data_IF_616663759869
#
_entry.id   IF_616663759869
#
_cell.length_a   1.000
_cell.length_b   1.000
_cell.length_c   1.000
_cell.angle_alpha   90.00
_cell.angle_beta   90.00
_cell.angle_gamma   90.00
#
_symmetry.space_group_name_H-M   'P 1'
#
loop_
_entity.id
_entity.type
_entity.pdbx_description
1 polymer ?
#
# COMPACT_ATOMS: atom_id res chain seq x y z
N UNK A 1 -9.69 19.05 -3.08
CA UNK A 1 -9.09 18.22 -3.66
C UNK A 1 -9.88 16.68 -3.56
N UNK A 2 -9.55 16.05 -4.54
CA UNK A 2 -9.83 14.65 -4.82
C UNK A 2 -8.49 13.82 -4.44
N UNK A 3 -8.52 12.92 -3.52
CA UNK A 3 -7.59 12.31 -3.29
C UNK A 3 -7.94 10.95 -4.04
N UNK A 4 -5.91 10.29 -4.97
CA UNK A 4 -6.35 9.52 -6.09
C UNK A 4 -6.73 8.11 -4.82
N UNK A 5 -7.54 7.37 -5.24
CA UNK A 5 -8.21 5.70 -4.33
C UNK A 5 -7.48 4.82 -5.81
N UNK A 6 -6.72 3.75 -4.66
CA UNK A 6 -6.68 2.59 -5.72
C UNK A 6 -7.38 1.21 -4.63
N UNK A 7 -8.36 0.51 -5.64
CA UNK A 7 -8.99 -0.39 -4.57
C UNK A 7 -7.96 -1.81 -4.89
N UNK A 8 -7.37 -2.03 -3.75
CA UNK A 8 -6.20 -3.57 -3.26
C UNK A 8 -7.29 -4.80 -3.17
N UNK A 9 -6.78 -5.51 -3.84
CA UNK A 9 -7.68 -6.98 -3.89
C UNK A 9 -6.53 -7.52 -2.97
N UNK A 10 -6.82 -8.05 -1.69
CA UNK A 10 -6.41 -8.78 -0.92
C UNK A 10 -5.78 -10.73 -0.87
N UNK A 11 -5.09 -10.48 -2.47
CA UNK A 11 -5.29 -12.02 -2.84
C UNK A 11 -4.02 -12.66 -1.93
N UNK A 12 -3.60 -13.69 -1.48
CA UNK A 12 -3.04 -15.01 -1.13
C UNK A 12 -1.70 -14.32 -0.31
N UNK A 13 -1.08 -13.52 -1.41
CA UNK A 13 0.43 -13.43 -1.44
C UNK A 13 0.96 -11.65 -0.49
N UNK A 14 -0.39 -10.85 -0.77
CA UNK A 14 -0.12 -9.52 0.30
C UNK A 14 -0.94 -9.59 1.25
N UNK A 15 -1.99 -10.75 1.36
CA UNK A 15 -2.36 -10.83 2.75
C UNK A 15 -1.23 -11.69 3.79
N UNK A 16 -0.43 -12.53 2.83
CA UNK A 16 0.39 -13.11 3.74
C UNK A 16 2.01 -12.88 4.16
N UNK A 17 2.40 -11.60 2.98
CA UNK A 17 3.82 -11.31 2.98
C UNK A 17 3.97 -9.58 3.55
N UNK A 18 3.10 -8.83 3.54
CA UNK A 18 2.86 -8.24 4.23
C UNK A 18 3.68 -6.72 3.34
N UNK A 19 3.49 -7.28 1.96
CA UNK A 19 3.42 -6.11 0.88
C UNK A 19 2.34 -6.03 -0.33
N UNK A 20 2.17 -5.00 -0.70
CA UNK A 20 1.36 -5.02 -2.16
C UNK A 20 1.83 -4.44 -3.59
N UNK A 21 1.66 -4.41 -4.36
CA UNK A 21 1.35 -3.86 -6.00
C UNK A 21 0.18 -2.65 -5.89
N UNK A 22 0.77 -1.94 -6.17
CA UNK A 22 -0.40 -0.78 -6.57
C UNK A 22 -0.44 -0.64 -8.03
N UNK A 23 -1.76 0.03 -8.91
CA UNK A 23 -2.01 -0.24 -10.25
C UNK A 23 -1.22 1.41 -11.03
N UNK A 24 -1.63 0.73 -12.67
CA UNK A 24 -0.94 1.93 -13.05
C UNK A 24 -2.07 3.17 -13.22
N UNK A 25 -2.94 3.29 -12.57
CA UNK A 25 -4.05 4.19 -12.57
C UNK A 25 -3.52 5.20 -11.68
N UNK A 26 -2.68 4.46 -10.35
CA UNK A 26 -2.01 5.21 -9.42
C UNK A 26 -0.82 5.77 -9.59
N UNK A 27 0.07 5.29 -10.33
CA UNK A 27 1.20 5.00 -10.50
C UNK A 27 2.17 6.67 -10.32
N UNK A 28 1.53 7.56 -10.97
CA UNK A 28 2.12 8.34 -10.95
C UNK A 28 2.11 9.49 -10.12
N UNK A 29 1.41 9.19 -9.17
CA UNK A 29 0.71 9.70 -7.63
C UNK A 29 1.87 9.69 -6.64
N UNK A 30 2.88 8.30 -6.72
CA UNK A 30 3.30 7.47 -5.95
C UNK A 30 4.90 8.18 -6.65
N UNK A 31 5.80 8.20 -5.30
CA UNK A 31 7.03 8.84 -5.57
C UNK A 31 8.28 7.92 -6.94
N UNK A 32 9.00 8.90 -7.43
CA UNK A 32 9.62 8.20 -8.96
C UNK A 32 10.11 7.27 -8.60
N UNK A 33 11.00 6.93 -7.65
CA UNK A 33 12.30 6.07 -7.76
C UNK A 33 11.75 4.88 -6.42
N UNK A 34 13.04 4.34 -5.99
CA UNK A 34 13.16 3.38 -4.75
C UNK A 34 13.27 4.42 -3.64
N UNK A 35 12.64 4.02 -1.94
CA UNK A 35 13.19 4.85 -0.77
C UNK A 35 11.80 4.19 -0.12
N UNK A 36 12.03 5.29 0.74
CA UNK A 36 10.94 5.08 2.02
C UNK A 36 9.63 5.82 1.73
N UNK A 37 8.51 5.13 2.32
CA UNK A 37 7.26 5.66 2.30
C UNK A 37 6.36 5.45 3.70
N UNK A 38 5.59 6.37 4.65
CA UNK A 38 5.04 6.28 5.51
C UNK A 38 3.40 5.55 5.04
N UNK A 39 3.10 4.62 5.92
CA UNK A 39 2.08 3.79 5.46
C UNK A 39 0.92 4.27 6.97
N UNK A 40 -0.18 5.06 6.71
CA UNK A 40 -0.99 5.22 7.91
C UNK A 40 -2.26 4.28 7.73
N UNK A 41 -2.35 3.83 8.84
CA UNK A 41 -3.21 2.50 9.09
C UNK A 41 -4.76 2.57 9.96
N UNK A 42 -5.92 2.84 8.69
CA UNK A 42 -7.24 2.21 9.69
C UNK A 42 -7.43 3.83 10.13
N UNK A 43 -8.47 4.05 10.85
CA UNK A 43 -9.00 4.98 11.40
C UNK A 43 -8.03 6.15 12.42
N UNK A 44 -7.43 5.43 12.83
CA UNK A 44 -6.65 5.73 13.86
C UNK A 44 -5.37 6.21 13.30
N UNK A 45 -4.96 6.09 12.00
CA UNK A 45 -4.01 6.58 11.19
C UNK A 45 -2.45 6.46 11.85
N UNK A 46 -2.83 4.93 12.64
CA UNK A 46 -1.21 4.38 13.28
C UNK A 46 -0.05 4.28 11.95
N UNK A 47 1.05 5.02 12.32
CA UNK A 47 1.67 5.28 11.21
C UNK A 47 3.03 4.11 11.14
N UNK A 48 3.54 3.48 10.08
CA UNK A 48 4.51 2.69 9.66
C UNK A 48 4.93 2.62 8.70
N UNK A 49 6.86 2.86 8.99
CA UNK A 49 7.44 3.04 7.76
C UNK A 49 7.65 1.67 6.94
N UNK A 50 7.78 2.09 5.69
CA UNK A 50 7.53 1.13 4.18
C UNK A 50 8.72 1.79 3.42
N UNK A 51 8.55 0.88 2.52
CA UNK A 51 9.71 1.02 1.19
C UNK A 51 8.94 0.90 -0.33
N UNK A 52 8.61 1.86 -0.90
CA UNK A 52 8.05 1.60 -2.99
C UNK A 52 10.14 0.93 -3.07
N UNK A 53 9.66 0.04 -3.72
CA UNK A 53 10.21 -0.66 -4.92
C UNK A 53 9.50 -0.66 -6.37
N UNK A 54 10.52 -0.21 -7.24
CA UNK A 54 9.62 0.21 -8.92
C UNK A 54 10.45 -0.68 -9.48
N UNK A 55 11.47 -1.66 -8.86
CA UNK A 55 12.23 -2.66 -9.70
C UNK A 55 11.81 -4.06 -9.30
N UNK A 56 10.61 -4.48 -8.79
CA UNK A 56 10.23 -5.27 -8.04
C UNK A 56 8.78 -6.05 -9.20
N UNK A 57 8.14 -5.16 -9.76
CA UNK A 57 7.47 -5.10 -11.15
C UNK A 57 7.85 -4.63 -12.44
N UNK A 58 7.71 -5.89 -13.54
CA UNK A 58 8.46 -5.46 -15.04
C UNK A 58 8.23 -4.32 -15.42
N UNK A 59 7.41 -3.96 -15.34
CA UNK A 59 6.16 -2.60 -15.83
C UNK A 59 6.56 -1.33 -14.99
N UNK A 60 7.27 -1.33 -14.09
CA UNK A 60 7.66 -0.28 -13.45
C UNK A 60 7.08 0.03 -12.04
N UNK A 61 5.70 -0.42 -11.74
CA UNK A 61 4.39 0.21 -10.75
C UNK A 61 5.23 0.02 -9.55
N UNK A 62 5.13 0.30 -8.83
CA UNK A 62 4.98 0.72 -7.00
C UNK A 62 5.22 -0.71 -6.60
N UNK A 63 6.04 -1.00 -5.83
CA UNK A 63 5.50 -2.62 -5.02
C UNK A 63 5.62 -1.36 -3.08
N UNK A 64 5.14 -1.64 -2.72
CA UNK A 64 4.91 -0.69 -1.35
C UNK A 64 5.28 -2.02 0.01
N UNK A 65 6.25 -2.15 0.36
CA UNK A 65 6.46 -2.79 1.62
C UNK A 65 6.30 -2.32 3.04
N UNK A 66 5.17 -2.52 3.80
CA UNK A 66 4.85 -2.23 5.12
C UNK A 66 5.79 -3.71 6.14
N UNK A 67 6.17 -4.71 5.30
CA UNK A 67 6.36 -5.84 6.28
C UNK A 67 5.69 -6.29 7.43
N UNK A 68 5.72 -7.07 8.36
CA UNK A 68 5.45 -7.55 9.55
C UNK A 68 4.23 -6.89 10.22
N UNK A 69 4.61 -5.36 9.86
CA UNK A 69 3.68 -4.61 10.72
C UNK A 69 2.30 -4.65 9.75
N UNK A 70 2.68 -4.24 8.54
CA UNK A 70 1.45 -3.88 7.70
C UNK A 70 0.35 -5.83 7.75
N UNK A 71 1.37 -6.46 7.62
CA UNK A 71 0.90 -8.35 7.33
C UNK A 71 -0.16 -8.32 8.53
N UNK A 72 0.13 -8.30 9.73
CA UNK A 72 -0.45 -8.41 11.24
C UNK A 72 -1.71 -7.42 10.72
N UNK A 73 -1.46 -5.95 10.51
CA UNK A 73 -2.85 -4.94 10.23
C UNK A 73 -3.77 -5.55 9.32
N UNK A 74 -3.45 -6.07 8.24
CA UNK A 74 -4.00 -6.77 7.20
C UNK A 74 -4.65 -7.94 8.08
N UNK A 75 -3.96 -9.16 8.87
CA UNK A 75 -5.01 -10.42 9.71
C UNK A 75 -5.84 -9.41 10.43
N UNK A 76 -5.59 -8.89 10.92
CA UNK A 76 -6.62 -8.41 12.14
C UNK A 76 -7.75 -7.32 11.89
N UNK A 77 -7.49 -7.24 10.55
CA UNK A 77 -8.74 -6.00 9.94
C UNK A 77 -9.90 -6.21 8.61
N UNK A 78 -8.90 -7.10 8.01
CA UNK A 78 -9.64 -7.75 6.83
C UNK A 78 -9.90 -9.39 6.47
N UNK A 79 -10.16 -9.74 5.67
CA UNK A 79 -10.53 -11.06 5.41
C UNK A 79 -10.06 -11.46 3.91
N UNK A 80 -9.26 -12.84 3.70
CA UNK A 80 -8.63 -12.92 2.26
C UNK A 80 -9.78 -12.57 1.28
N UNK A 81 -9.47 -12.36 0.22
CA UNK A 81 -10.26 -10.97 -1.20
C UNK A 81 -10.96 -10.27 -0.59
N UNK A 82 -10.48 -9.58 0.51
CA UNK A 82 -11.48 -8.34 0.74
C UNK A 82 -10.36 -6.98 -0.04
N UNK A 83 -11.62 -5.84 -0.01
CA UNK A 83 -10.39 -4.68 -0.54
C UNK A 83 -10.05 -4.00 -0.02
N UNK A 84 -9.48 -3.24 0.07
CA UNK A 84 -8.89 -2.40 0.86
C UNK A 84 -8.39 -0.78 -0.04
N UNK A 85 -9.39 0.13 0.09
CA UNK A 85 -9.10 1.28 -0.60
C UNK A 85 -7.52 2.35 0.32
N UNK A 86 -6.57 2.26 -0.88
CA UNK A 86 -4.99 2.64 -0.49
C UNK A 86 -5.35 4.21 -0.84
N UNK A 87 -5.28 4.76 -0.28
CA UNK A 87 -5.35 6.93 -0.25
C UNK A 87 -4.09 6.80 -0.16
N UNK A 88 -3.46 7.46 -1.45
CA UNK A 88 -2.17 8.47 -2.18
C UNK A 88 -2.93 9.45 -1.51
N UNK A 89 -2.22 10.20 0.01
CA UNK A 89 -1.84 11.50 0.40
C UNK A 89 -0.79 12.03 -0.32
N UNK A 90 0.29 11.85 -0.27
CA UNK A 90 1.92 12.75 -0.91
C UNK A 90 2.31 11.40 -1.49
N UNK A 91 3.06 11.53 -2.66
CA UNK A 91 4.37 10.70 -3.45
C UNK A 91 4.84 9.52 -2.34
N UNK A 92 5.25 10.05 -0.93
CA UNK A 92 5.58 9.26 -0.18
C UNK A 92 4.61 9.45 1.32
N UNK A 93 3.19 9.21 0.96
CA UNK A 93 2.33 8.88 2.25
C UNK A 93 1.04 8.52 2.10
N UNK A 94 0.84 6.92 2.34
CA UNK A 94 -0.58 6.18 1.96
C UNK A 94 -1.05 6.17 3.26
N UNK A 95 -2.61 5.66 2.61
CA UNK A 95 -3.31 5.58 3.92
C UNK A 95 -4.35 4.60 3.64
N UNK A 96 -4.61 3.43 4.35
CA UNK A 96 -4.63 1.89 3.80
C UNK A 96 -5.93 2.29 4.72
N UNK A 97 -7.60 2.27 4.15
CA UNK A 97 -8.43 2.55 5.03
C UNK A 97 -9.15 1.08 5.25
N UNK A 98 -9.97 1.10 6.36
CA UNK A 98 -10.75 -0.05 6.97
C UNK A 98 -12.12 -0.09 6.61
#
# INVERSE_FOLDING_TARGET
MILPIYKLMLHKTYYDKGFFNLGVDVDRFVRKGNGSIDILLGTSKEKIEGKVNRNANLNGTPRIFGGIKLRDWIWRNFQFKDIVDVIIIEPNIIWLKK
#
